data_IF_635590715211
#
_entry.id   IF_635590715211
#
_cell.length_a   1.000
_cell.length_b   1.000
_cell.length_c   1.000
_cell.angle_alpha   90.00
_cell.angle_beta   90.00
_cell.angle_gamma   90.00
#
_symmetry.space_group_name_H-M   'P 1'
#
loop_
_entity.id
_entity.type
_entity.pdbx_description
1 polymer ?
#
# COMPACT_ATOMS: atom_id res chain seq x y z
N UNK A 1 -17.22 18.32 3.19
CA UNK A 1 -16.16 17.58 1.94
C UNK A 1 -15.59 18.15 1.79
N UNK A 2 -13.94 17.64 1.61
CA UNK A 2 -12.96 18.26 1.56
C UNK A 2 -12.23 18.17 0.08
N UNK A 3 -12.53 19.82 -0.84
CA UNK A 3 -12.45 19.81 -2.27
C UNK A 3 -11.27 18.95 -2.82
N UNK A 4 -11.14 18.14 -3.96
CA UNK A 4 -10.03 17.63 -4.43
C UNK A 4 -9.46 16.54 -3.75
N UNK A 5 -9.93 16.06 -2.46
CA UNK A 5 -9.93 14.61 -2.02
C UNK A 5 -11.59 13.65 -1.92
N UNK A 6 -10.99 12.33 -1.44
CA UNK A 6 -12.02 11.38 -1.60
C UNK A 6 -12.40 11.58 -0.46
N UNK A 7 -13.43 11.87 0.42
CA UNK A 7 -13.44 11.67 1.94
C UNK A 7 -14.81 11.42 2.38
N UNK A 8 -14.74 10.40 3.07
CA UNK A 8 -16.14 9.68 3.67
C UNK A 8 -16.66 8.73 2.07
N UNK A 9 -18.11 8.27 2.36
CA UNK A 9 -18.65 7.16 1.55
C UNK A 9 -17.91 5.77 1.94
N UNK A 10 -18.13 4.46 1.34
CA UNK A 10 -18.14 3.29 1.76
C UNK A 10 -16.51 2.95 0.86
N UNK A 11 -16.30 2.07 1.68
CA UNK A 11 -14.86 1.84 0.86
C UNK A 11 -14.07 0.53 1.95
N UNK A 12 -13.27 -0.14 1.21
CA UNK A 12 -13.12 -2.00 1.90
C UNK A 12 -11.44 -1.46 2.54
N UNK A 13 -11.44 -0.12 2.40
CA UNK A 13 -9.90 -0.07 2.83
C UNK A 13 -8.61 -0.50 2.98
N UNK A 14 -7.74 -1.66 3.03
CA UNK A 14 -6.64 -2.14 2.80
C UNK A 14 -7.34 -3.69 3.17
N UNK A 15 -7.85 -4.19 2.47
CA UNK A 15 -8.47 -5.54 2.25
C UNK A 15 -7.32 -6.71 2.38
N UNK A 16 -7.57 -7.44 3.46
CA UNK A 16 -6.62 -8.38 4.34
C UNK A 16 -5.64 -8.10 5.13
N UNK A 17 -5.27 -6.68 5.16
CA UNK A 17 -4.69 -6.02 6.07
C UNK A 17 -4.18 -6.45 7.11
N UNK A 18 -2.99 -6.82 7.49
CA UNK A 18 -2.90 -7.99 8.72
C UNK A 18 -2.75 -7.35 10.38
N UNK A 19 -2.66 -5.89 10.26
CA UNK A 19 -2.83 -5.05 11.48
C UNK A 19 -3.87 -4.70 11.91
N UNK A 20 -5.11 -5.18 11.24
CA UNK A 20 -6.43 -4.58 11.50
C UNK A 20 -6.58 -5.59 12.56
N UNK A 21 -7.73 -5.25 14.07
CA UNK A 21 -7.77 -5.84 15.08
C UNK A 21 -9.17 -6.20 15.42
N UNK A 22 -9.87 -5.19 14.78
CA UNK A 22 -11.61 -5.58 14.58
C UNK A 22 -12.35 -6.08 13.52
N UNK A 23 -12.10 -6.05 12.68
CA UNK A 23 -12.16 -6.32 10.98
C UNK A 23 -11.31 -7.82 10.69
N UNK A 24 -11.17 -9.02 10.88
CA UNK A 24 -10.31 -9.77 10.04
C UNK A 24 -10.36 -9.90 8.52
N UNK A 25 -10.61 -8.56 8.12
CA UNK A 25 -10.65 -8.41 6.67
C UNK A 25 -10.39 -6.88 5.86
N UNK A 26 -9.70 -6.24 7.28
CA UNK A 26 -9.90 -4.41 6.93
C UNK A 26 -8.94 -4.46 7.49
N UNK A 27 -7.44 -4.11 7.02
CA UNK A 27 -6.65 -3.11 7.74
C UNK A 27 -6.91 -1.77 8.55
N UNK A 28 -5.87 -1.49 9.38
CA UNK A 28 -5.93 -0.07 10.31
C UNK A 28 -5.71 1.53 9.60
N UNK A 29 -5.45 1.32 7.88
CA UNK A 29 -5.32 2.34 7.23
C UNK A 29 -6.58 3.15 6.60
N UNK A 30 -6.04 4.27 6.61
CA UNK A 30 -7.83 5.39 6.94
C UNK A 30 -7.92 4.99 5.18
N UNK A 31 -9.39 4.67 5.02
CA UNK A 31 -9.67 4.65 4.00
C UNK A 31 -10.28 6.06 3.77
N UNK A 32 -10.14 6.90 3.82
CA UNK A 32 -10.10 8.05 3.02
C UNK A 32 -8.66 8.61 2.63
N UNK A 33 -7.32 7.86 3.34
CA UNK A 33 -6.06 7.95 2.96
C UNK A 33 -5.75 7.34 1.62
N UNK A 34 -6.17 6.21 1.52
CA UNK A 34 -6.52 5.19 0.63
C UNK A 34 -7.22 5.59 -0.92
N UNK A 35 -8.06 5.98 -0.64
CA UNK A 35 -8.72 6.74 -1.55
C UNK A 35 -8.37 7.99 -2.14
N UNK A 36 -8.03 9.22 -1.38
CA UNK A 36 -7.24 9.93 -1.81
C UNK A 36 -6.36 9.67 -2.71
N UNK A 37 -5.33 8.88 -2.10
CA UNK A 37 -3.81 8.37 -2.60
C UNK A 37 -4.00 7.83 -3.66
N UNK A 38 -5.41 6.57 -4.09
CA UNK A 38 -5.97 6.27 -5.71
C UNK A 38 -5.98 7.61 -6.27
N UNK A 39 -6.68 8.99 -5.99
CA UNK A 39 -7.26 9.44 -7.01
C UNK A 39 -6.59 10.32 -7.10
N UNK A 40 -5.48 10.72 -6.57
CA UNK A 40 -4.02 11.04 -7.13
C UNK A 40 -3.19 10.16 -8.27
N UNK A 41 -3.07 9.29 -7.78
CA UNK A 41 -2.45 7.94 -8.41
C UNK A 41 -3.18 8.06 -9.67
N UNK A 42 -4.41 7.64 -9.88
CA UNK A 42 -4.64 7.75 -11.05
C UNK A 42 -5.03 8.69 -12.36
N UNK A 43 -5.13 9.50 -11.87
CA UNK A 43 -4.80 11.41 -12.32
C UNK A 43 -3.74 11.00 -12.75
N UNK A 44 -2.53 10.97 -12.29
CA UNK A 44 -1.10 10.78 -12.53
C UNK A 44 -0.81 10.22 -13.81
N UNK A 45 -1.93 8.77 -13.73
CA UNK A 45 -1.25 7.61 -15.14
C UNK A 45 -2.40 8.55 -15.78
N UNK A 46 -3.33 8.82 -16.19
CA UNK A 46 -4.24 9.69 -16.80
C UNK A 46 -3.07 10.90 -17.64
N UNK A 47 -2.34 11.62 -17.06
CA UNK A 47 -1.57 12.68 -17.51
C UNK A 47 -0.30 11.97 -18.15
N UNK A 48 -0.18 10.68 -18.09
CA UNK A 48 1.07 9.79 -18.78
C UNK A 48 0.87 9.20 -19.92
N UNK A 49 -0.85 8.89 -19.55
CA UNK A 49 -1.21 8.24 -20.97
C UNK A 49 -1.81 9.37 -21.95
N UNK A 50 -2.39 10.75 -21.38
CA UNK A 50 -2.68 11.76 -22.46
C UNK A 50 -1.22 12.00 -23.57
N UNK A 51 0.02 12.41 -22.02
CA UNK A 51 1.27 12.87 -22.80
C UNK A 51 1.93 11.78 -24.05
N UNK A 52 1.79 10.81 -23.82
CA UNK A 52 1.54 9.43 -25.29
C UNK A 52 0.70 9.45 -26.23
N UNK A 53 -0.46 9.88 -26.17
CA UNK A 53 -0.95 10.06 -27.21
C UNK A 53 -1.01 11.59 -28.00
N UNK A 54 -0.38 12.52 -27.04
CA UNK A 54 -0.43 13.93 -27.76
C UNK A 54 -1.52 14.49 -27.24
N UNK A 55 -2.13 14.78 -26.03
CA UNK A 55 -3.63 15.20 -25.68
C UNK A 55 -3.17 16.08 -24.97
N UNK A 56 -4.31 17.41 -24.88
CA UNK A 56 -3.82 18.05 -23.82
C UNK A 56 -4.25 17.53 -22.65
N UNK A 57 -3.02 17.75 -21.59
CA UNK A 57 -3.63 17.22 -20.55
C UNK A 57 -3.11 18.21 -18.90
N UNK A 58 -3.45 19.51 -19.60
CA UNK A 58 -3.23 20.68 -18.36
C UNK A 58 -4.46 21.05 -17.84
N UNK A 59 -5.47 20.44 -17.55
CA UNK A 59 -6.55 20.54 -16.63
C UNK A 59 -6.38 19.23 -15.31
N UNK A 60 -5.93 18.16 -16.27
CA UNK A 60 -5.20 17.24 -15.44
C UNK A 60 -4.29 17.21 -14.69
N UNK A 61 -3.34 17.46 -15.49
CA UNK A 61 -1.71 18.38 -14.13
C UNK A 61 -2.30 19.51 -13.10
N UNK A 62 -3.45 20.58 -13.42
CA UNK A 62 -3.78 21.40 -12.29
C UNK A 62 -4.46 20.58 -11.38
N UNK A 63 -5.37 19.82 -11.67
CA UNK A 63 -6.57 18.70 -11.01
C UNK A 63 -5.09 17.90 -9.59
N UNK A 64 -4.47 17.23 -10.34
CA UNK A 64 -3.05 16.59 -9.79
C UNK A 64 -2.67 17.61 -8.64
N UNK A 65 -2.19 18.47 -8.86
CA UNK A 65 -1.45 19.43 -8.28
C UNK A 65 -2.36 19.88 -7.14
N UNK A 66 -3.78 20.22 -7.43
CA UNK A 66 -4.72 20.65 -6.36
C UNK A 66 -5.09 19.22 -5.27
N UNK A 67 -5.11 18.19 -5.87
CA UNK A 67 -4.97 17.11 -4.84
C UNK A 67 -3.86 16.62 -3.92
N UNK A 68 -2.65 16.66 -4.84
CA UNK A 68 -1.60 16.48 -4.01
C UNK A 68 -0.98 17.43 -2.96
N UNK A 69 -1.49 18.72 -3.13
CA UNK A 69 -1.80 19.53 -2.12
C UNK A 69 -2.23 19.43 -1.25
N UNK A 70 -3.26 19.16 -1.44
CA UNK A 70 -4.45 18.79 -0.26
C UNK A 70 -4.58 17.39 0.46
N UNK A 71 -4.08 16.88 0.13
CA UNK A 71 -3.57 14.88 0.68
C UNK A 71 -2.22 15.56 1.55
N UNK A 72 -1.36 16.29 1.33
CA UNK A 72 -0.25 16.60 2.34
C UNK A 72 -0.72 17.45 3.35
N UNK A 73 -1.77 18.81 3.44
CA UNK A 73 -2.05 19.21 4.21
C UNK A 73 -3.24 18.28 5.31
N UNK A 74 -4.16 17.56 4.43
CA UNK A 74 -4.68 16.17 5.26
C UNK A 74 -4.15 15.30 5.86
N UNK A 75 -3.19 14.62 5.59
CA UNK A 75 -2.36 13.62 5.82
C UNK A 75 -0.81 13.61 6.13
N UNK A 76 -0.88 14.56 6.38
CA UNK A 76 0.66 15.01 7.65
C UNK A 76 1.42 13.76 7.90
N UNK A 77 0.98 12.67 8.30
CA UNK A 77 1.33 11.97 9.26
C UNK A 77 0.93 10.46 8.60
N UNK A 78 1.81 9.54 8.58
CA UNK A 78 1.36 8.03 8.05
C UNK A 78 1.29 6.86 9.56
N UNK A 79 0.34 6.00 9.36
CA UNK A 79 -0.21 5.51 10.47
C UNK A 79 0.11 3.81 10.47
N UNK A 80 0.33 3.45 9.16
CA UNK A 80 0.65 2.04 8.67
C UNK A 80 1.26 1.42 7.86
N UNK A 81 2.05 0.86 7.34
CA UNK A 81 2.66 -0.08 6.56
C UNK A 81 2.26 0.56 4.89
N UNK A 82 1.35 -0.10 4.64
CA UNK A 82 0.32 0.67 3.42
C UNK A 82 0.61 2.06 3.44
N UNK A 83 0.28 2.99 4.38
CA UNK A 83 0.14 4.28 4.06
C UNK A 83 1.18 5.21 4.07
N UNK A 84 2.11 4.58 4.16
CA UNK A 84 3.71 5.14 3.94
C UNK A 84 4.16 4.40 2.44
N UNK A 85 3.69 3.41 2.08
CA UNK A 85 4.19 2.51 0.75
C UNK A 85 3.16 2.89 -0.65
N UNK A 86 2.12 3.44 -0.09
CA UNK A 86 1.01 4.44 -1.22
C UNK A 86 1.90 5.39 -1.28
N UNK A 87 2.18 6.56 0.08
CA UNK A 87 2.63 7.88 0.36
C UNK A 87 4.02 8.06 -0.81
N UNK A 88 4.69 7.10 -0.70
CA UNK A 88 6.28 6.72 -1.10
C UNK A 88 6.01 6.45 -2.95
N UNK A 89 5.44 5.35 -3.20
CA UNK A 89 5.34 4.81 -4.11
C UNK A 89 4.64 5.37 -5.24
N UNK A 90 3.43 6.15 -4.63
CA UNK A 90 2.45 7.40 -5.65
C UNK A 90 3.31 8.86 -5.53
N UNK A 91 4.30 9.15 -4.78
CA UNK A 91 5.31 10.58 -4.76
C UNK A 91 4.28 11.38 -4.46
N UNK A 92 3.42 10.91 -3.41
CA UNK A 92 2.07 12.00 -2.57
C UNK A 92 2.97 12.61 -1.09
N UNK A 93 4.21 11.90 -0.31
CA UNK A 93 4.78 12.16 0.37
C UNK A 93 5.66 13.60 -0.03
N UNK A 94 5.82 14.69 0.88
CA UNK A 94 6.60 15.98 0.94
C UNK A 94 8.22 15.54 0.62
N UNK A 95 8.58 14.58 1.51
CA UNK A 95 9.64 13.81 1.66
C UNK A 95 9.93 12.25 1.73
N UNK A 96 9.48 11.87 0.45
CA UNK A 96 9.48 10.27 0.27
C UNK A 96 10.82 9.41 0.90
N UNK A 97 12.00 9.94 0.71
CA UNK A 97 13.26 9.67 1.70
C UNK A 97 12.49 9.20 2.93
N UNK A 98 12.28 10.15 3.91
CA UNK A 98 11.68 10.16 5.14
C UNK A 98 10.00 9.24 5.18
N UNK A 99 9.48 8.78 4.57
CA UNK A 99 8.34 8.66 4.42
C UNK A 99 8.72 6.69 4.46
N UNK A 100 9.90 6.52 3.54
CA UNK A 100 10.40 5.65 3.49
C UNK A 100 11.26 4.52 4.62
N UNK A 101 11.80 5.76 5.10
CA UNK A 101 12.37 5.50 6.39
C UNK A 101 11.82 5.33 7.57
N UNK A 102 10.92 6.07 7.88
CA UNK A 102 9.43 5.39 8.60
C UNK A 102 8.77 3.85 8.34
N UNK A 103 8.60 4.05 7.00
CA UNK A 103 8.02 2.37 6.64
C UNK A 103 9.09 1.71 7.11
N UNK A 104 10.67 1.84 6.62
CA UNK A 104 11.42 0.65 7.00
C UNK A 104 11.22 0.43 8.51
N UNK A 105 11.55 1.12 9.99
CA UNK A 105 11.01 1.03 10.94
C UNK A 105 9.84 0.44 11.21
N UNK A 106 8.91 0.78 10.38
CA UNK A 106 7.60 0.01 11.09
C UNK A 106 7.70 -1.74 10.69
N UNK A 107 8.46 -1.83 9.58
CA UNK A 107 8.43 -2.82 9.32
C UNK A 107 9.58 -3.81 10.28
N UNK A 108 10.80 -3.43 10.70
CA UNK A 108 11.21 -3.39 11.81
C UNK A 108 11.04 -3.63 13.41
N UNK A 109 9.77 -2.72 13.60
CA UNK A 109 8.98 -2.40 14.95
C UNK A 109 7.77 -4.03 14.94
N UNK A 110 7.52 -4.63 13.88
CA UNK A 110 6.48 -5.61 13.28
C UNK A 110 7.36 -7.04 13.32
N UNK A 111 8.85 -7.07 13.90
CA UNK A 111 9.32 -8.41 14.06
C UNK A 111 9.86 -8.38 12.37
N UNK A 112 10.16 -7.13 11.25
CA UNK A 112 10.24 -8.02 10.22
C UNK A 112 9.65 -8.85 8.96
N UNK A 113 8.09 -8.23 9.46
CA UNK A 113 7.15 -8.67 9.07
C UNK A 113 6.10 -7.73 8.10
N UNK A 114 5.31 -8.25 6.98
CA UNK A 114 4.59 -6.84 6.32
C UNK A 114 3.13 -7.01 6.95
N UNK A 115 2.39 -6.29 7.10
CA UNK A 115 1.25 -5.73 7.58
C UNK A 115 0.63 -5.56 7.08
N UNK A 116 0.43 -4.96 5.44
CA UNK A 116 -0.20 -4.56 4.71
C UNK A 116 -1.06 -5.63 3.77
N UNK A 117 -2.66 -5.19 3.65
CA UNK A 117 -3.46 -5.98 2.97
C UNK A 117 -2.88 -5.99 0.88
N UNK A 118 -4.02 -6.05 0.24
CA UNK A 118 -4.21 -5.94 -0.99
C UNK A 118 -3.81 -4.37 -1.89
N UNK A 119 -3.71 -3.93 -1.14
CA UNK A 119 -3.55 -1.96 -1.65
C UNK A 119 -2.46 -1.68 -1.46
N UNK A 120 -1.33 -2.10 -0.22
CA UNK A 120 -0.27 -1.60 -0.12
C UNK A 120 0.64 -3.30 -0.13
N UNK A 121 0.27 -3.93 0.20
CA UNK A 121 1.64 -5.37 -0.59
C UNK A 121 1.95 -5.08 -1.75
N UNK A 122 1.63 -4.69 -3.19
CA UNK A 122 2.12 -4.62 -4.34
C UNK A 122 3.28 -3.09 -4.71
N UNK A 123 3.13 -2.22 -3.52
CA UNK A 123 4.27 -1.14 -3.54
C UNK A 123 5.16 -1.14 -2.64
N UNK A 124 5.14 -1.76 -1.18
CA UNK A 124 5.69 -2.16 -0.13
C UNK A 124 7.50 -2.12 -0.35
N UNK A 125 7.24 -2.82 -1.56
CA UNK A 125 8.86 -3.59 -1.52
C UNK A 125 9.38 -2.53 -2.25
N UNK A 126 9.02 -2.15 -3.07
CA UNK A 126 9.54 -0.76 -4.47
C UNK A 126 9.35 0.48 -3.21
N UNK A 127 8.44 1.03 -2.32
CA UNK A 127 8.68 1.92 -1.44
C UNK A 127 9.76 1.90 -0.55
N UNK A 128 10.59 0.46 -0.21
CA UNK A 128 11.74 0.33 0.57
C UNK A 128 12.69 0.10 -0.33
N UNK A 129 13.09 -0.66 -1.67
CA UNK A 129 14.39 -0.55 -2.30
C UNK A 129 14.67 0.57 -2.92
N UNK A 130 13.85 1.65 -3.43
CA UNK A 130 14.04 2.64 -4.30
C UNK A 130 14.46 4.13 -3.36
N UNK A 131 14.52 3.62 -2.25
CA UNK A 131 15.38 4.85 -1.46
C UNK A 131 16.07 4.25 0.09
N UNK A 132 16.82 2.97 -0.30
CA UNK A 132 17.66 2.64 -0.25
C UNK A 132 17.72 1.65 1.13
N UNK A 133 16.54 0.93 1.44
CA UNK A 133 16.18 -0.12 2.31
C UNK A 133 16.06 -1.03 1.64
N UNK A 134 16.90 -1.63 0.96
CA UNK A 134 17.26 -2.48 -0.17
C UNK A 134 17.04 -4.19 0.77
N UNK A 135 17.52 -4.64 1.61
CA UNK A 135 18.02 -5.22 2.51
C UNK A 135 16.95 -5.90 3.63
N UNK A 136 15.93 -4.75 3.73
CA UNK A 136 14.66 -4.95 4.19
C UNK A 136 13.82 -5.67 3.71
N UNK A 137 13.42 -5.34 2.39
CA UNK A 137 12.87 -5.20 1.15
C UNK A 137 13.32 -6.84 0.97
N UNK A 138 14.24 -7.28 0.75
CA UNK A 138 14.90 -8.53 0.40
C UNK A 138 14.66 -9.58 1.86
N UNK A 139 14.48 -8.89 2.86
CA UNK A 139 14.74 -10.07 4.39
C UNK A 139 12.58 -10.63 3.82
N UNK A 140 12.14 -9.47 3.72
CA UNK A 140 10.75 -9.82 3.71
C UNK A 140 10.30 -10.26 2.43
N UNK A 141 10.90 -10.56 1.73
CA UNK A 141 10.85 -11.15 0.40
C UNK A 141 10.88 -12.66 0.66
N UNK A 142 12.42 -12.96 1.52
CA UNK A 142 12.72 -14.78 1.56
C UNK A 142 12.20 -14.81 2.48
N UNK A 143 11.75 -14.21 3.39
CA UNK A 143 11.10 -14.73 4.81
C UNK A 143 10.21 -16.01 4.04
N UNK A 144 10.34 -17.10 4.23
CA UNK A 144 9.74 -18.44 5.04
C UNK A 144 8.40 -18.46 5.78
N UNK A 145 8.55 -17.72 7.02
CA UNK A 145 7.69 -17.82 7.97
C UNK A 145 6.42 -17.20 7.73
N UNK A 146 5.02 -16.93 8.13
CA UNK A 146 3.99 -16.43 8.11
C UNK A 146 4.35 -14.82 8.51
N UNK A 147 3.48 -13.99 7.94
CA UNK A 147 3.35 -13.75 6.40
C UNK A 147 4.42 -13.46 5.18
N UNK A 148 4.12 -14.24 4.22
CA UNK A 148 5.43 -13.65 3.38
C UNK A 148 4.98 -14.78 1.97
N UNK A 149 5.52 -14.13 1.17
CA UNK A 149 5.21 -14.90 -0.47
C UNK A 149 5.98 -16.44 -0.36
N UNK A 150 6.95 -16.83 0.51
CA UNK A 150 7.67 -18.09 0.41
C UNK A 150 6.67 -18.78 1.55
N UNK A 151 6.13 -18.38 2.86
CA UNK A 151 5.34 -19.37 2.77
C UNK A 151 4.46 -20.15 2.36
N UNK A 152 3.40 -19.78 1.27
CA UNK A 152 3.03 -20.41 0.76
C UNK A 152 3.48 -20.92 -0.47
N UNK A 153 4.36 -20.60 -0.82
CA UNK A 153 5.50 -21.63 -1.79
C UNK A 153 6.30 -23.21 -1.18
N UNK A 154 6.54 -22.36 0.50
CA UNK A 154 6.67 -23.95 1.01
C UNK A 154 5.74 -24.61 1.34
N UNK A 155 4.34 -24.54 1.80
CA UNK A 155 2.69 -25.05 2.06
C UNK A 155 2.78 -25.76 0.50
N UNK A 156 3.04 -25.71 -0.72
CA UNK A 156 3.19 -26.54 -1.82
C UNK A 156 1.77 -25.58 -2.50
N UNK A 157 1.97 -24.08 -2.45
CA UNK A 157 1.34 -23.72 -3.75
C UNK A 157 1.66 -23.57 -5.25
N UNK A 158 0.69 -23.69 -5.43
CA UNK A 158 0.88 -23.78 -7.65
C UNK A 158 0.07 -22.53 -8.13
N UNK A 159 -0.66 -21.78 -7.21
CA UNK A 159 -1.09 -20.12 -6.95
C UNK A 159 -0.75 -19.27 -6.39
N UNK A 160 -0.56 -18.00 -6.96
CA UNK A 160 -1.20 -17.04 -5.88
C UNK A 160 -2.28 -17.15 -5.00
N UNK A 161 -2.38 -17.31 -3.18
CA UNK A 161 -3.09 -17.47 -2.88
C UNK A 161 -3.54 -15.83 -2.44
N UNK A 162 -5.08 -15.89 -2.23
CA UNK A 162 -5.93 -14.80 -1.53
C UNK A 162 -5.65 -14.50 -0.11
N UNK A 163 -5.22 -15.40 0.50
CA UNK A 163 -4.91 -15.00 2.09
C UNK A 163 -3.33 -15.85 1.97
N UNK A 164 -2.83 -15.08 2.85
CA UNK A 164 -1.14 -15.48 3.20
C UNK A 164 -0.72 -16.91 3.78
N UNK A 165 -2.46 -17.64 4.84
CA UNK A 165 -2.41 -18.25 5.44
C UNK A 165 -3.83 -19.53 4.32
N UNK A 166 -3.78 -19.22 3.91
CA UNK A 166 -5.28 -19.84 3.07
C UNK A 166 -5.32 -21.31 3.24
N UNK A 167 -3.81 -21.74 3.29
CA UNK A 167 -3.78 -23.13 4.24
C UNK A 167 -2.70 -23.35 5.46
N UNK A 168 -3.12 -23.43 6.35
CA UNK A 168 -2.43 -23.27 7.85
C UNK A 168 -1.73 -24.63 7.66
N UNK A 169 -0.61 -24.46 8.74
CA UNK A 169 0.39 -25.42 9.35
C UNK A 169 0.05 -26.78 9.69
N UNK A 170 -1.52 -26.50 10.45
CA UNK A 170 -2.15 -27.26 10.87
C UNK A 170 -3.17 -28.33 10.00
N UNK A 171 -2.96 -27.79 8.34
CA UNK A 171 -3.80 -28.45 7.74
C UNK A 171 -4.93 -27.97 7.51
N UNK A 172 -5.30 -26.91 7.91
CA UNK A 172 -6.63 -26.57 7.74
C UNK A 172 -6.54 -25.10 7.16
N UNK A 173 -7.79 -24.59 6.15
CA UNK A 173 -7.73 -23.34 5.47
C UNK A 173 -8.47 -22.36 5.80
N UNK A 174 -7.95 -21.41 5.47
CA UNK A 174 -8.62 -19.88 6.42
C UNK A 174 -9.91 -20.22 6.00
N UNK A 175 -10.56 -20.01 4.86
CA UNK A 175 -12.14 -20.07 4.64
C UNK A 175 -12.81 -21.45 3.99
N UNK A 176 -13.41 -22.33 4.31
CA UNK A 176 -14.13 -23.34 3.43
C UNK A 176 -14.95 -22.92 2.70
N UNK A 177 -15.42 -21.85 1.98
CA UNK A 177 -16.88 -21.57 1.80
C UNK A 177 -16.67 -21.48 0.40
#
# INVERSE_FOLDING_TARGET
>A
TVPDLWIGGTHMGDWLGLDGKKDPCRGKSREDFIASAYYAYSTSLLIKAGNVLGEDVADYKSLYHRIVTKFREHFPTYLTQTECALAVHFRLAENCQAASDILDQMVHDAGMQLTTGFVGTPYLLHALSDFGHVDTAYSLLMREEYPSWLYSVKMGATTVWEHWDSLREDGTFWDTS
#
